data_IF_630982555159
#
_entry.id   IF_630982555159
#
_cell.length_a   1.000
_cell.length_b   1.000
_cell.length_c   1.000
_cell.angle_alpha   90.00
_cell.angle_beta   90.00
_cell.angle_gamma   90.00
#
_symmetry.space_group_name_H-M   'P 1'
#
loop_
_entity.id
_entity.type
_entity.pdbx_description
1 polymer ?
#
# COMPACT_ATOMS: atom_id res chain seq x y z
N UNK A 1 46.07 -23.96 -49.45
CA UNK A 1 44.89 -24.24 -48.98
C UNK A 1 44.38 -22.87 -48.66
N UNK A 2 43.42 -22.40 -48.92
CA UNK A 2 42.91 -21.28 -48.40
C UNK A 2 41.66 -22.00 -47.61
N UNK A 3 41.27 -21.35 -46.16
CA UNK A 3 40.22 -21.77 -45.70
C UNK A 3 38.76 -20.86 -45.92
N UNK A 4 37.88 -20.84 -45.89
CA UNK A 4 36.41 -19.70 -46.32
C UNK A 4 35.92 -20.04 -44.79
N UNK A 5 35.75 -19.11 -43.73
CA UNK A 5 34.94 -19.29 -42.78
C UNK A 5 33.39 -18.77 -43.47
N UNK A 6 32.73 -19.23 -43.28
CA UNK A 6 31.21 -18.86 -43.50
C UNK A 6 30.98 -18.10 -41.74
N UNK A 7 30.51 -16.61 -42.02
CA UNK A 7 29.92 -16.36 -40.93
C UNK A 7 28.43 -16.60 -41.29
N UNK A 8 27.42 -17.15 -39.65
CA UNK A 8 26.26 -17.32 -39.74
C UNK A 8 25.77 -15.75 -39.10
N UNK A 9 24.83 -15.36 -40.42
CA UNK A 9 24.47 -14.16 -39.24
C UNK A 9 23.04 -14.44 -38.86
N UNK A 10 23.02 -14.43 -37.03
CA UNK A 10 21.69 -14.61 -36.53
C UNK A 10 20.66 -13.64 -36.37
N UNK A 11 19.70 -13.83 -37.60
CA UNK A 11 18.40 -12.31 -37.20
C UNK A 11 17.71 -12.57 -36.03
N UNK A 12 17.89 -11.70 -35.13
CA UNK A 12 16.86 -11.81 -33.73
C UNK A 12 15.87 -10.69 -34.17
N UNK A 13 14.78 -11.73 -34.26
CA UNK A 13 13.33 -11.14 -34.90
C UNK A 13 12.68 -10.41 -33.66
N UNK A 14 13.20 -9.13 -33.11
CA UNK A 14 12.01 -8.78 -31.76
C UNK A 14 11.13 -8.51 -32.08
N UNK A 15 10.24 -9.72 -31.28
CA UNK A 15 8.66 -9.55 -31.18
C UNK A 15 8.49 -8.43 -30.11
N UNK A 16 8.39 -7.55 -30.81
CA UNK A 16 7.59 -5.91 -30.03
C UNK A 16 5.92 -6.45 -29.78
N UNK A 17 5.56 -7.05 -28.68
CA UNK A 17 4.36 -7.38 -28.15
C UNK A 17 3.98 -5.15 -28.33
N UNK A 18 2.77 -5.33 -28.79
CA UNK A 18 2.17 -4.01 -28.51
C UNK A 18 0.82 -4.38 -28.00
N UNK A 19 1.35 -4.03 -26.96
CA UNK A 19 -0.26 -4.13 -26.24
C UNK A 19 -1.07 -2.69 -26.59
N UNK A 20 -2.29 -3.36 -26.84
CA UNK A 20 -3.06 -1.53 -27.05
C UNK A 20 -3.22 -1.10 -25.81
N UNK A 21 -2.90 0.53 -25.77
CA UNK A 21 -3.43 1.13 -24.87
C UNK A 21 -5.07 1.49 -24.75
N UNK A 22 -5.51 0.71 -23.69
CA UNK A 22 -6.73 0.97 -23.54
C UNK A 22 -7.52 2.10 -22.80
N UNK A 23 -8.37 2.97 -23.38
CA UNK A 23 -8.89 3.75 -23.51
C UNK A 23 -9.15 4.49 -21.72
N UNK A 24 -8.73 5.88 -22.17
CA UNK A 24 -8.59 6.46 -20.71
C UNK A 24 -10.02 6.45 -19.47
N UNK A 25 -11.14 6.06 -20.78
CA UNK A 25 -12.35 5.83 -19.88
C UNK A 25 -12.36 4.22 -19.24
N UNK A 26 -11.66 3.51 -19.90
CA UNK A 26 -11.45 1.71 -19.40
C UNK A 26 -11.23 2.12 -18.13
N UNK A 27 -10.27 3.18 -17.36
CA UNK A 27 -9.36 3.40 -16.48
C UNK A 27 -10.43 4.02 -15.06
N UNK A 28 -11.43 4.76 -15.47
CA UNK A 28 -12.23 5.21 -14.64
C UNK A 28 -13.10 3.77 -13.58
N UNK A 29 -13.66 3.29 -14.51
CA UNK A 29 -14.92 2.34 -14.50
C UNK A 29 -13.78 0.61 -14.07
N UNK A 30 -12.63 1.12 -13.86
CA UNK A 30 -12.18 0.05 -13.20
C UNK A 30 -12.20 -0.64 -11.28
N UNK A 31 -12.75 -1.98 -11.50
CA UNK A 31 -12.73 -1.92 -10.13
C UNK A 31 -12.30 -3.66 -9.91
N UNK A 32 -11.52 -3.76 -8.21
CA UNK A 32 -10.60 -4.91 -8.54
C UNK A 32 -11.10 -5.68 -8.49
N UNK A 33 -10.87 -6.80 -8.71
CA UNK A 33 -11.44 -8.45 -8.94
C UNK A 33 -11.74 -9.09 -7.72
N UNK A 34 -11.20 -8.76 -6.59
CA UNK A 34 -11.35 -8.39 -5.16
C UNK A 34 -11.74 -7.38 -4.15
N UNK A 35 -12.18 -7.98 -2.71
CA UNK A 35 -12.45 -6.91 -2.00
C UNK A 35 -11.32 -6.60 -0.80
N UNK A 36 -11.13 -5.29 -0.80
CA UNK A 36 -10.26 -4.30 -0.26
C UNK A 36 -10.28 -4.48 1.21
N UNK A 37 -9.34 -4.86 2.06
CA UNK A 37 -9.28 -5.17 3.72
C UNK A 37 -8.87 -3.37 3.57
N UNK A 38 -9.38 -2.33 4.68
CA UNK A 38 -8.84 -1.23 4.76
C UNK A 38 -7.48 -1.00 5.45
N UNK A 39 -6.34 -0.80 5.00
CA UNK A 39 -4.75 -0.70 5.26
C UNK A 39 -4.28 0.03 5.86
N UNK A 40 -4.97 0.34 7.14
CA UNK A 40 -4.29 0.73 8.28
C UNK A 40 -5.69 0.77 9.58
N UNK A 41 -5.16 0.86 10.50
CA UNK A 41 -5.96 0.22 12.06
C UNK A 41 -7.37 1.17 11.71
N UNK A 42 -8.57 1.25 11.83
CA UNK A 42 -9.93 1.64 11.45
C UNK A 42 -9.73 3.09 13.13
N UNK A 43 -9.86 2.24 14.19
CA UNK A 43 -9.71 2.82 15.00
C UNK A 43 -8.90 3.74 15.57
N UNK A 44 -7.69 3.95 14.69
CA UNK A 44 -6.60 5.20 15.22
C UNK A 44 -6.38 6.04 14.10
N UNK A 45 -7.14 6.08 12.94
CA UNK A 45 -6.85 6.27 11.03
C UNK A 45 -7.86 7.44 11.29
N UNK A 46 -8.28 8.16 10.72
CA UNK A 46 -8.62 9.45 9.81
C UNK A 46 -8.51 9.60 8.23
N UNK A 47 -9.71 9.87 7.68
CA UNK A 47 -8.97 10.11 6.05
C UNK A 47 -10.08 11.03 5.69
N UNK A 48 -9.77 11.51 4.76
CA UNK A 48 -10.79 12.35 3.34
C UNK A 48 -10.81 12.11 2.06
N UNK A 49 -11.45 12.24 0.95
CA UNK A 49 -11.56 12.56 -0.02
C UNK A 49 -10.52 13.65 -0.59
N UNK A 50 -9.03 13.34 -0.55
CA UNK A 50 -8.33 14.59 -0.89
C UNK A 50 -7.45 14.14 -2.69
N UNK A 51 -8.18 13.40 -3.15
CA UNK A 51 -7.38 13.10 -4.82
C UNK A 51 -7.78 14.37 -5.80
N UNK A 52 -6.38 14.55 -6.12
CA UNK A 52 -6.44 15.79 -7.02
C UNK A 52 -6.17 16.78 -6.24
N UNK A 53 -6.36 17.23 -5.23
CA UNK A 53 -5.71 18.08 -4.38
C UNK A 53 -4.89 18.42 -4.93
N UNK A 54 -4.53 19.85 -4.45
CA UNK A 54 -3.35 20.74 -5.05
C UNK A 54 -2.21 20.27 -4.35
N UNK A 55 -0.89 19.86 -4.38
CA UNK A 55 0.42 20.10 -3.18
C UNK A 55 0.91 20.81 -3.88
N UNK A 56 2.42 21.05 -3.34
CA UNK A 56 3.70 21.78 -3.58
C UNK A 56 3.83 21.45 -4.79
N UNK A 57 4.63 22.47 -5.97
CA UNK A 57 5.41 22.17 -7.02
C UNK A 57 4.80 22.33 -8.19
N UNK A 58 3.23 22.63 -7.96
CA UNK A 58 1.85 22.23 -9.02
C UNK A 58 1.83 21.15 -9.11
N UNK A 59 1.98 19.72 -8.41
CA UNK A 59 1.50 18.60 -8.37
C UNK A 59 0.32 18.27 -8.01
N UNK A 60 -0.54 17.26 -7.98
CA UNK A 60 -1.84 16.80 -7.40
C UNK A 60 -1.38 15.56 -6.98
N UNK A 61 -2.34 15.76 -5.54
CA UNK A 61 -2.16 14.69 -4.73
C UNK A 61 -2.72 12.92 -5.73
N UNK A 62 -2.05 12.04 -5.54
CA UNK A 62 -2.03 10.64 -6.58
C UNK A 62 -2.96 9.53 -5.33
N UNK A 63 -3.52 10.16 -4.53
CA UNK A 63 -3.36 9.00 -3.30
C UNK A 63 -4.34 9.54 -2.34
N UNK A 64 -4.90 8.93 -1.20
CA UNK A 64 -5.70 9.26 -0.34
C UNK A 64 -4.46 9.43 0.87
N UNK A 65 -4.35 10.47 1.96
CA UNK A 65 -3.47 10.58 3.08
C UNK A 65 -4.57 9.55 4.63
N UNK A 66 -4.13 8.74 5.12
CA UNK A 66 -4.67 7.55 6.04
C UNK A 66 -4.05 8.57 7.22
N UNK A 67 -4.61 9.68 7.75
CA UNK A 67 -3.79 10.41 9.22
C UNK A 67 -3.90 9.26 10.15
N UNK A 68 -2.90 9.02 10.44
CA UNK A 68 -2.47 8.16 12.05
C UNK A 68 -2.85 8.63 13.27
N UNK A 69 -2.98 8.66 14.41
CA UNK A 69 -3.87 9.07 15.81
C UNK A 69 -1.97 9.23 16.27
N UNK A 70 -0.95 8.63 15.76
CA UNK A 70 0.75 8.09 16.20
C UNK A 70 1.36 7.58 15.23
N UNK A 71 2.74 7.61 15.33
CA UNK A 71 3.62 6.80 14.74
C UNK A 71 3.75 5.09 15.34
N UNK A 72 4.23 4.37 14.34
CA UNK A 72 3.74 3.04 14.73
C UNK A 72 2.54 2.78 14.57
N UNK A 73 1.22 3.39 13.83
CA UNK A 73 -0.42 2.70 13.50
C UNK A 73 0.27 1.71 12.41
N UNK A 74 -0.24 0.48 12.77
CA UNK A 74 -0.34 -0.77 11.83
C UNK A 74 -0.73 -0.46 10.47
N UNK A 75 0.01 -0.94 9.86
CA UNK A 75 -0.41 -0.88 8.14
C UNK A 75 -0.77 -2.22 7.62
N UNK A 76 -1.77 -2.40 6.91
CA UNK A 76 -1.82 -3.79 6.59
C UNK A 76 -2.44 -3.69 5.05
N UNK A 77 -1.64 -5.14 4.42
CA UNK A 77 -2.02 -5.14 3.01
C UNK A 77 -3.66 -5.46 2.23
N UNK A 78 -3.87 -4.39 1.39
CA UNK A 78 -5.61 -3.97 1.11
C UNK A 78 -5.99 -5.19 0.59
N UNK A 79 -5.09 -6.50 -0.17
CA UNK A 79 -5.08 -7.64 -0.94
C UNK A 79 -4.18 -9.01 -0.89
N UNK A 80 -4.80 -9.80 -0.99
CA UNK A 80 -3.78 -10.99 -1.57
C UNK A 80 -2.44 -10.62 -2.49
N UNK A 81 -1.18 -10.46 -2.64
CA UNK A 81 -0.24 -10.18 -3.73
C UNK A 81 1.68 -10.32 -3.34
N UNK A 82 1.99 -9.99 -4.20
CA UNK A 82 3.32 -10.10 -3.85
C UNK A 82 3.83 -8.64 -3.71
N UNK A 83 4.80 -8.77 -2.72
CA UNK A 83 5.58 -7.63 -2.34
C UNK A 83 6.32 -7.18 -4.13
N UNK A 84 6.37 -6.64 -4.79
CA UNK A 84 7.34 -6.10 -5.71
C UNK A 84 8.47 -4.71 -5.76
N UNK A 85 8.26 -4.04 -4.45
CA UNK A 85 8.98 -3.26 -3.83
C UNK A 85 9.55 -2.70 -2.69
N UNK A 86 10.35 -2.92 -1.94
CA UNK A 86 10.53 -1.93 -1.02
C UNK A 86 11.61 -1.08 -0.72
N UNK A 87 11.53 0.35 -0.72
CA UNK A 87 12.78 1.21 -0.87
C UNK A 87 12.60 2.31 -0.41
N UNK A 88 13.54 3.46 0.19
CA UNK A 88 13.33 4.63 0.39
C UNK A 88 13.59 5.70 -0.95
N UNK A 89 13.16 7.05 -0.56
CA UNK A 89 13.71 7.85 -1.55
C UNK A 89 13.27 9.53 -0.91
N UNK A 90 13.92 10.15 -1.50
CA UNK A 90 13.93 11.52 -0.54
C UNK A 90 11.91 12.49 -0.54
N UNK A 91 11.79 11.87 -1.75
CA UNK A 91 10.09 12.44 -1.82
C UNK A 91 8.87 11.00 -0.67
N UNK A 92 8.80 10.21 -1.23
CA UNK A 92 7.66 9.11 -1.09
C UNK A 92 8.51 8.79 0.48
N UNK A 93 9.73 8.72 0.95
CA UNK A 93 10.66 8.14 2.20
C UNK A 93 10.92 6.97 2.40
N UNK A 94 10.50 6.06 3.63
CA UNK A 94 10.40 4.55 3.23
C UNK A 94 8.52 4.21 2.07
N UNK A 95 8.65 3.25 1.78
CA UNK A 95 7.27 2.72 0.99
C UNK A 95 7.79 1.36 0.34
N UNK A 96 6.46 0.77 0.51
CA UNK A 96 6.00 -0.65 -0.27
C UNK A 96 5.38 -0.59 -1.69
N UNK A 97 5.33 -1.52 -2.22
CA UNK A 97 4.46 -1.31 -3.25
C UNK A 97 4.24 -3.09 -3.29
N UNK A 98 2.40 -3.56 -3.86
CA UNK A 98 2.14 -4.40 -3.48
C UNK A 98 1.59 -4.79 -5.07
N UNK A 99 1.87 -5.68 -5.82
CA UNK A 99 1.25 -6.12 -6.89
C UNK A 99 0.13 -7.01 -6.63
N UNK A 100 -1.19 -7.04 -7.30
CA UNK A 100 -2.30 -7.76 -7.17
C UNK A 100 -2.74 -8.35 -8.11
N UNK A 101 -3.84 -9.20 -8.42
CA UNK A 101 -4.45 -9.72 -9.59
C UNK A 101 -4.59 -8.93 -10.70
N UNK A 102 -4.51 -9.00 -12.00
CA UNK A 102 -5.44 -8.58 -12.95
C UNK A 102 -4.37 -7.30 -12.80
N UNK A 103 -2.71 -6.82 -12.61
CA UNK A 103 -2.74 -5.55 -13.12
C UNK A 103 -2.99 -4.44 -11.89
N UNK A 104 -3.26 -4.70 -10.89
CA UNK A 104 -3.19 -3.68 -10.30
C UNK A 104 -2.28 -4.00 -8.75
N UNK A 105 -2.38 -2.07 -7.99
CA UNK A 105 -1.08 -2.42 -7.65
C UNK A 105 -1.84 -1.44 -6.56
N UNK A 106 -0.83 -1.58 -4.69
CA UNK A 106 -1.11 -1.10 -3.59
C UNK A 106 -0.45 -0.16 -3.22
N UNK A 107 0.27 1.19 -3.59
CA UNK A 107 1.33 1.92 -2.68
C UNK A 107 1.17 2.31 -1.58
N UNK A 108 2.27 1.99 -0.86
CA UNK A 108 2.44 2.53 1.09
C UNK A 108 3.74 3.51 1.35
N UNK A 109 3.01 4.74 1.15
CA UNK A 109 4.29 5.35 1.26
C UNK A 109 4.80 6.50 2.74
N UNK A 110 5.51 6.61 2.73
CA UNK A 110 6.19 7.50 4.56
C UNK A 110 5.80 6.84 5.03
N UNK A 111 6.13 5.54 5.00
CA UNK A 111 6.60 4.16 6.46
C UNK A 111 7.68 5.31 7.28
N UNK A 112 7.06 4.13 8.44
CA UNK A 112 7.94 5.13 10.18
C UNK A 112 9.44 4.59 9.12
N UNK A 113 10.11 5.34 9.67
CA UNK A 113 11.36 5.66 9.60
C UNK A 113 12.58 5.91 10.70
N UNK A 114 11.84 5.78 12.11
CA UNK A 114 12.48 6.34 13.49
C UNK A 114 12.40 5.75 14.18
N UNK A 115 13.29 5.35 15.61
CA UNK A 115 13.43 4.68 16.22
C UNK A 115 12.10 4.49 17.48
N UNK A 116 11.97 3.67 17.92
CA UNK A 116 10.78 4.04 19.24
C UNK A 116 10.24 5.15 20.06
N UNK A 117 11.27 5.63 20.05
CA UNK A 117 11.25 7.23 20.95
C UNK A 117 11.75 8.60 20.76
N UNK A 118 12.20 8.52 19.24
CA UNK A 118 13.01 9.54 18.77
C UNK A 118 12.16 10.11 17.24
N UNK A 119 12.45 10.70 16.89
CA UNK A 119 12.28 11.61 15.38
C UNK A 119 13.14 11.65 14.72
N UNK A 120 14.13 10.69 14.33
CA UNK A 120 15.77 10.42 14.10
C UNK A 120 15.83 10.55 12.36
N UNK A 121 14.91 9.96 11.96
CA UNK A 121 14.76 9.68 10.45
C UNK A 121 15.52 8.52 9.80
N UNK A 122 16.31 8.05 10.56
CA UNK A 122 17.52 6.71 10.52
C UNK A 122 16.84 5.40 11.30
N UNK A 123 15.92 5.42 11.65
CA UNK A 123 15.52 3.88 12.59
C UNK A 123 16.00 3.01 11.50
N UNK A 124 15.74 1.75 12.54
CA UNK A 124 16.20 0.27 11.70
C UNK A 124 14.72 0.17 10.82
N UNK A 125 14.64 -0.72 10.04
CA UNK A 125 13.71 -0.98 8.83
C UNK A 125 12.84 -2.16 9.51
N UNK A 126 13.20 -2.88 10.49
CA UNK A 126 12.48 -3.61 11.19
C UNK A 126 11.28 -2.84 11.88
N UNK A 127 11.65 -1.49 11.45
CA UNK A 127 10.13 -0.31 12.44
C UNK A 127 9.69 0.17 11.44
N UNK A 128 9.90 -0.31 9.73
CA UNK A 128 8.89 -0.26 8.57
C UNK A 128 8.20 -0.65 7.84
N UNK A 129 8.61 -2.25 7.87
CA UNK A 129 8.13 -2.75 7.27
C UNK A 129 8.46 -4.13 8.44
N UNK A 130 7.39 -5.06 8.08
CA UNK A 130 7.05 -6.20 9.62
C UNK A 130 7.57 -7.29 8.94
N UNK A 131 8.40 -8.06 9.65
CA UNK A 131 9.21 -9.17 10.14
C UNK A 131 8.66 -10.37 8.47
N UNK A 132 9.74 -10.75 7.25
CA UNK A 132 9.22 -11.40 6.42
C UNK A 132 8.47 -10.47 5.21
N UNK A 133 8.25 -9.05 5.23
CA UNK A 133 7.85 -8.26 4.02
C UNK A 133 8.59 -8.16 3.55
N UNK A 134 9.43 -8.00 2.23
CA UNK A 134 10.63 -8.07 1.51
C UNK A 134 10.01 -8.03 0.04
N UNK A 135 10.68 -7.68 -1.13
CA UNK A 135 10.35 -7.58 -1.89
C UNK A 135 10.57 -9.23 -3.24
N UNK A 136 9.35 -10.07 -3.44
CA UNK A 136 9.38 -10.87 -3.94
C UNK A 136 8.33 -12.28 -2.88
N UNK A 137 8.26 -11.29 -1.42
CA UNK A 137 7.32 -11.99 -0.62
C UNK A 137 5.75 -12.20 -1.10
N UNK A 138 5.27 -12.68 -0.99
CA UNK A 138 3.90 -13.29 -0.96
C UNK A 138 3.10 -12.74 0.63
N UNK A 139 2.08 -11.91 0.03
CA UNK A 139 1.37 -11.54 1.34
C UNK A 139 -0.53 -11.62 1.21
N UNK A 140 -1.04 -11.84 2.17
CA UNK A 140 -2.27 -11.53 2.40
C UNK A 140 -3.24 -10.69 2.74
N UNK A 141 -3.79 -10.45 2.21
CA UNK A 141 -5.55 -9.40 2.68
C UNK A 141 -5.43 -9.16 4.21
N UNK A 142 -4.99 -8.18 4.61
CA UNK A 142 -5.07 -7.79 6.35
C UNK A 142 -4.01 -8.40 6.61
N UNK A 143 -3.27 -8.61 5.66
CA UNK A 143 -1.55 -9.17 6.35
C UNK A 143 -1.05 -7.32 7.10
N UNK A 144 -0.25 -7.47 8.21
CA UNK A 144 0.35 -6.84 8.56
C UNK A 144 1.53 -6.60 7.98
N UNK A 145 2.19 -5.25 7.28
CA UNK A 145 3.50 -4.92 6.40
C UNK A 145 3.74 -3.86 6.71
N UNK A 146 3.53 -3.45 7.87
CA UNK A 146 4.26 -2.04 8.31
C UNK A 146 3.75 -1.31 9.48
N UNK A 147 4.05 -0.07 9.44
CA UNK A 147 3.47 1.08 10.47
C UNK A 147 4.01 2.38 10.09
N UNK A 148 2.73 3.29 9.65
CA UNK A 148 2.67 4.62 9.81
C UNK A 148 4.10 5.19 10.35
N UNK A 149 4.31 6.58 9.44
CA UNK A 149 5.15 7.41 10.06
C UNK A 149 5.05 8.59 9.25
N UNK A 150 6.11 9.08 8.79
CA UNK A 150 5.93 10.97 8.17
C UNK A 150 7.13 10.75 7.02
N UNK A 151 8.00 9.51 6.67
CA UNK A 151 9.04 9.93 6.17
C UNK A 151 9.27 10.56 4.87
N UNK A 152 10.15 11.21 4.25
CA UNK A 152 10.62 11.58 3.26
C UNK A 152 9.84 12.85 3.25
N UNK A 153 9.20 13.52 2.24
CA UNK A 153 8.57 15.19 2.14
C UNK A 153 7.30 14.99 2.88
N UNK A 154 7.18 13.91 3.99
CA UNK A 154 5.85 13.97 5.15
C UNK A 154 6.97 14.46 6.04
N UNK A 155 8.16 14.65 6.27
CA UNK A 155 8.63 14.41 7.48
C UNK A 155 8.65 16.15 8.27
N UNK A 156 8.80 15.39 9.58
CA UNK A 156 7.80 16.44 10.85
C UNK A 156 6.05 16.96 10.57
N UNK A 157 5.69 16.10 9.47
CA UNK A 157 4.01 16.25 9.80
C UNK A 157 2.95 15.00 10.55
N UNK A 158 2.30 15.21 10.56
CA UNK A 158 1.55 14.21 11.65
C UNK A 158 1.75 13.21 10.74
N UNK A 159 2.00 11.43 11.50
CA UNK A 159 2.12 10.62 10.88
C UNK A 159 1.07 9.85 10.09
N UNK A 160 1.11 9.65 8.94
CA UNK A 160 0.50 8.76 8.12
C UNK A 160 0.82 8.18 7.21
N UNK A 161 -0.29 6.80 6.76
CA UNK A 161 0.04 6.16 5.19
C UNK A 161 -0.33 6.87 3.99
N UNK A 162 0.14 8.01 3.16
CA UNK A 162 -0.31 8.36 1.87
C UNK A 162 -0.41 6.79 0.99
N UNK A 163 -1.84 6.52 0.87
CA UNK A 163 -2.05 5.29 0.37
C UNK A 163 -2.62 5.62 -1.64
N UNK A 164 -1.96 4.84 -2.33
CA UNK A 164 -2.11 5.19 -3.76
C UNK A 164 -3.03 3.38 -4.64
N UNK A 165 -4.19 3.38 -4.41
CA UNK A 165 -4.19 2.67 -5.25
C UNK A 165 -4.17 2.66 -7.04
N UNK A 166 -3.54 1.79 -7.72
CA UNK A 166 -3.27 1.85 -8.70
C UNK A 166 -3.93 0.92 -9.98
N UNK A 167 -4.00 0.88 -11.31
CA UNK A 167 -4.17 -0.02 -12.08
C UNK A 167 -3.92 0.10 -13.36
N UNK A 168 -3.03 -1.05 -14.12
CA UNK A 168 -2.45 -0.76 -15.14
C UNK A 168 -1.20 0.25 -14.86
N UNK A 169 -0.53 0.55 -14.12
CA UNK A 169 0.66 1.38 -13.65
C UNK A 169 0.15 3.20 -13.59
N UNK A 170 -1.24 3.34 -13.11
CA UNK A 170 -1.98 4.83 -13.24
C UNK A 170 -2.84 4.30 -12.10
N UNK A 171 -2.55 5.75 -11.33
CA UNK A 171 -3.50 6.06 -10.58
C UNK A 171 -4.58 6.19 -10.12
N UNK A 172 -5.49 5.42 -9.72
CA UNK A 172 -6.36 5.88 -9.42
C UNK A 172 -7.29 6.60 -8.12
N UNK A 173 -8.60 6.80 -7.84
CA UNK A 173 -8.91 7.81 -6.69
C UNK A 173 -9.26 6.40 -6.03
N UNK A 174 -8.40 5.89 -5.04
CA UNK A 174 -8.81 5.16 -4.06
C UNK A 174 -9.68 5.10 -3.12
N UNK A 175 -10.49 6.62 -2.42
CA UNK A 175 -11.15 6.95 -1.68
C UNK A 175 -12.37 6.16 -1.32
N UNK A 176 -13.40 5.66 -2.53
CA UNK A 176 -14.47 5.16 -2.69
C UNK A 176 -14.18 3.70 -2.27
N UNK A 177 -12.80 2.96 -2.56
CA UNK A 177 -12.73 2.15 -2.19
C UNK A 177 -12.41 1.99 -0.84
N UNK A 178 -11.17 2.61 0.05
CA UNK A 178 -11.22 2.89 1.20
C UNK A 178 -12.06 3.09 2.26
N UNK A 179 -13.10 3.92 1.76
CA UNK A 179 -14.94 4.35 2.23
C UNK A 179 -15.45 2.65 2.59
N UNK A 180 -15.31 2.32 1.26
CA UNK A 180 -16.30 1.04 1.82
C UNK A 180 -15.73 -0.24 2.88
N UNK A 181 -14.14 -0.19 2.47
CA UNK A 181 -13.59 -0.90 3.08
C UNK A 181 -13.37 -0.87 4.70
N UNK A 182 -13.43 0.71 4.66
CA UNK A 182 -13.18 1.46 6.10
C UNK A 182 -14.52 1.18 7.41
N UNK A 183 -15.51 0.91 6.78
CA UNK A 183 -17.16 0.69 6.84
C UNK A 183 -17.38 -0.67 7.52
N UNK A 184 -17.29 -1.46 6.24
CA UNK A 184 -16.91 -3.09 6.92
C UNK A 184 -15.66 -3.21 8.00
N UNK A 185 -14.82 -3.21 7.95
CA UNK A 185 -13.61 -3.83 8.47
C UNK A 185 -13.80 -3.19 10.21
N UNK A 186 -14.28 -1.66 10.37
CA UNK A 186 -14.94 -0.87 10.93
C UNK A 186 -15.62 -2.04 12.03
N UNK A 187 -16.91 -1.87 11.59
CA UNK A 187 -18.02 -2.72 11.58
C UNK A 187 -17.95 -4.42 12.22
N UNK A 188 -16.76 -5.04 11.84
CA UNK A 188 -16.31 -6.34 12.10
C UNK A 188 -15.66 -6.42 13.55
N UNK A 189 -14.45 -5.09 13.45
CA UNK A 189 -13.73 -4.36 14.73
C UNK A 189 -14.97 -4.55 16.10
N UNK A 190 -15.79 -3.42 15.51
CA UNK A 190 -17.30 -3.82 16.92
C UNK A 190 -17.84 -5.26 17.29
N UNK A 191 -18.15 -5.90 16.26
CA UNK A 191 -18.90 -6.88 16.64
C UNK A 191 -18.07 -7.42 17.47
N UNK A 192 -16.79 -7.89 17.03
CA UNK A 192 -15.67 -8.57 17.91
C UNK A 192 -15.34 -8.39 18.93
N UNK A 193 -15.39 -7.17 19.37
CA UNK A 193 -14.89 -6.64 20.90
C UNK A 193 -16.59 -6.37 21.39
N UNK A 194 -17.66 -6.04 21.09
CA UNK A 194 -18.56 -6.81 21.79
C UNK A 194 -19.08 -8.20 22.24
N UNK A 195 -18.69 -9.32 21.38
CA UNK A 195 -18.66 -10.85 21.52
C UNK A 195 -17.97 -11.13 22.87
N UNK A 196 -16.52 -10.61 22.51
CA UNK A 196 -15.64 -10.77 24.38
C UNK A 196 -15.76 -10.03 25.02
N UNK A 197 -16.60 -8.65 24.93
CA UNK A 197 -17.74 -8.52 26.69
C UNK A 197 -18.66 -9.18 27.21
N UNK A 198 -19.18 -10.09 26.26
CA UNK A 198 -20.14 -10.49 26.52
C UNK A 198 -19.98 -11.53 27.22
N UNK A 199 -18.26 -12.51 26.82
CA UNK A 199 -18.06 -13.70 26.76
C UNK A 199 -17.14 -13.10 28.48
N UNK A 200 -16.99 -12.25 28.93
CA UNK A 200 -16.40 -11.91 30.43
C UNK A 200 -17.19 -11.48 30.99
N UNK A 201 -18.76 -10.60 30.36
CA UNK A 201 -19.70 -10.86 31.44
C UNK A 201 -20.60 -12.08 31.58
N UNK A 202 -20.55 -12.90 30.55
CA UNK A 202 -20.93 -14.35 30.98
C UNK A 202 -20.01 -15.47 31.67
N UNK A 203 -18.98 -15.20 31.88
CA UNK A 203 -17.73 -16.00 32.86
C UNK A 203 -18.10 -15.43 34.09
N UNK A 204 -18.27 -13.49 34.50
CA UNK A 204 -18.31 -13.07 35.96
C UNK A 204 -19.89 -13.38 36.98
N UNK A 205 -20.52 -14.26 36.26
CA UNK A 205 -21.62 -14.63 36.80
C UNK A 205 -21.89 -16.46 37.19
N UNK A 206 -20.52 -16.54 37.03
CA UNK A 206 -20.63 -18.36 37.34
C UNK A 206 -19.99 -18.68 38.79
N UNK A 207 -19.27 -17.33 39.42
CA UNK A 207 -18.47 -17.63 40.53
C UNK A 207 -19.17 -16.92 41.36
#
# INVERSE_FOLDING_TARGET
MKQVGAFVAALAVGFTLLFPALPAQAHSDASPPFELRFPQETDKTRFSNDWRARRSGGRRHSGTDLIADAKMTEVYAVADGVVVKVNDNPRAGRYLIIEHADGWESYYIHLNNDGLDDDSGDGPWMLTVAPGVEEGALVEAGQLIGWAGDSGNAEGNSPHTHFELHFQGRPLNPYPYLEAAFERDHADLLRRMQTLLNQIDGSVQIT
#
